data_IF_487566843597
#
_entry.id   IF_487566843597
#
_cell.length_a   1.000
_cell.length_b   1.000
_cell.length_c   1.000
_cell.angle_alpha   90.00
_cell.angle_beta   90.00
_cell.angle_gamma   90.00
#
_symmetry.space_group_name_H-M   'P 1'
#
loop_
_entity.id
_entity.type
_entity.pdbx_description
1 polymer ?
#
# COMPACT_ATOMS: atom_id res chain seq x y z
N UNK A 1 -4.26 -0.19 -25.74
CA UNK A 1 -3.78 -1.60 -25.16
C UNK A 1 -3.36 -2.21 -24.06
N UNK A 2 -2.45 -0.68 -23.71
CA UNK A 2 -2.03 -0.61 -21.99
C UNK A 2 -1.87 -1.13 -20.86
N UNK A 3 -3.66 -1.33 -21.02
CA UNK A 3 -4.60 -1.37 -19.28
C UNK A 3 -4.33 -3.00 -18.97
N UNK A 4 -4.53 -3.61 -19.84
CA UNK A 4 -4.93 -5.16 -19.37
C UNK A 4 -4.29 -5.90 -18.90
N UNK A 5 -2.42 -5.29 -18.70
CA UNK A 5 -1.61 -5.99 -18.66
C UNK A 5 -1.43 -5.46 -17.04
N UNK A 6 -1.11 -4.90 -16.86
CA UNK A 6 -0.32 -3.25 -15.83
C UNK A 6 -1.76 -4.35 -14.43
N UNK A 7 -3.06 -4.43 -14.90
CA UNK A 7 -3.91 -5.05 -13.32
C UNK A 7 -3.52 -6.51 -13.09
N UNK A 8 -3.53 -7.60 -14.44
CA UNK A 8 -3.76 -8.82 -13.88
C UNK A 8 -2.22 -9.54 -12.95
N UNK A 9 -1.26 -8.53 -13.04
CA UNK A 9 -0.16 -9.06 -12.23
C UNK A 9 -0.31 -8.66 -10.89
N UNK A 10 -1.30 -7.67 -10.54
CA UNK A 10 -1.85 -7.10 -8.85
C UNK A 10 -2.56 -8.60 -8.33
N UNK A 11 -3.30 -8.94 -8.92
CA UNK A 11 -4.48 -9.51 -8.99
C UNK A 11 -3.40 -11.24 -8.38
N UNK A 12 -2.55 -11.51 -9.40
CA UNK A 12 -1.69 -12.69 -9.32
C UNK A 12 -1.07 -12.72 -7.79
N UNK A 13 -0.21 -11.15 -7.47
CA UNK A 13 0.21 -10.97 -6.19
C UNK A 13 -0.47 -10.95 -4.98
N UNK A 14 -1.67 -10.09 -5.23
CA UNK A 14 -3.25 -10.96 -3.96
C UNK A 14 -3.77 -11.50 -3.39
N UNK A 15 -3.95 -13.01 -4.66
CA UNK A 15 -3.93 -14.21 -4.54
C UNK A 15 -3.36 -14.91 -3.16
N UNK A 16 -1.71 -14.47 -3.30
CA UNK A 16 -1.37 -15.49 -2.60
C UNK A 16 -1.36 -14.51 -0.96
N UNK A 17 -1.50 -13.25 -1.05
CA UNK A 17 -1.05 -12.63 0.00
C UNK A 17 -2.84 -12.87 1.11
N UNK A 18 -3.78 -13.23 0.32
CA UNK A 18 -4.84 -13.51 0.98
C UNK A 18 -4.61 -14.76 1.51
N UNK A 19 -4.00 -16.00 0.48
CA UNK A 19 -3.80 -16.90 1.38
C UNK A 19 -3.01 -17.42 2.41
N UNK A 20 -1.54 -16.46 2.48
CA UNK A 20 -0.75 -16.33 3.47
C UNK A 20 -2.23 -15.78 5.00
N UNK A 21 -2.68 -14.54 4.50
CA UNK A 21 -3.47 -14.16 5.69
C UNK A 21 -4.38 -15.13 6.27
N UNK A 22 -5.17 -15.83 5.62
CA UNK A 22 -5.94 -17.07 6.13
C UNK A 22 -5.01 -17.89 6.76
N UNK A 23 -3.29 -18.48 6.57
CA UNK A 23 -2.89 -19.42 6.83
C UNK A 23 -2.07 -18.86 8.24
N UNK A 24 -1.95 -17.47 8.34
CA UNK A 24 -1.86 -16.84 9.81
C UNK A 24 -2.73 -17.02 11.05
N UNK A 25 -3.94 -16.62 10.80
CA UNK A 25 -5.60 -16.62 11.39
C UNK A 25 -5.57 -18.37 11.66
N UNK A 26 -5.16 -19.17 10.92
CA UNK A 26 -4.85 -20.83 11.29
C UNK A 26 -3.77 -21.09 12.50
N UNK A 27 -2.15 -20.38 12.06
CA UNK A 27 -1.90 -20.51 12.99
C UNK A 27 -0.28 -21.23 12.35
N UNK A 28 -0.87 -21.29 10.75
CA UNK A 28 0.13 -21.74 9.66
C UNK A 28 1.44 -20.89 9.37
N UNK A 29 2.36 -20.17 10.41
CA UNK A 29 3.04 -19.07 10.20
C UNK A 29 3.79 -19.59 9.09
N UNK A 30 4.48 -20.98 8.70
CA UNK A 30 5.35 -21.18 7.98
C UNK A 30 4.89 -20.98 6.39
N UNK A 31 3.68 -21.78 6.49
CA UNK A 31 2.84 -22.00 4.72
C UNK A 31 2.96 -20.74 4.45
N UNK A 32 2.39 -19.68 5.47
CA UNK A 32 1.72 -18.44 5.33
C UNK A 32 2.40 -17.64 4.65
N UNK A 33 3.98 -17.71 5.26
CA UNK A 33 5.73 -17.32 4.47
C UNK A 33 5.32 -17.49 3.47
N UNK A 34 5.58 -18.54 3.12
CA UNK A 34 5.65 -19.36 1.50
C UNK A 34 4.88 -18.51 0.92
N UNK A 35 3.63 -18.17 1.21
CA UNK A 35 2.48 -17.93 0.51
C UNK A 35 3.34 -16.44 0.28
N UNK A 36 3.23 -15.52 1.07
CA UNK A 36 3.73 -14.04 1.34
C UNK A 36 4.66 -14.00 0.40
N UNK A 37 6.01 -14.94 0.86
CA UNK A 37 7.39 -14.73 -0.47
C UNK A 37 6.88 -14.69 -1.69
N UNK A 38 5.76 -15.70 -2.44
CA UNK A 38 5.42 -15.68 -3.66
C UNK A 38 4.61 -14.41 -3.96
N UNK A 39 4.14 -13.83 -3.33
CA UNK A 39 2.89 -12.63 -3.37
C UNK A 39 4.40 -11.51 -3.41
N UNK A 40 5.13 -11.46 -2.69
CA UNK A 40 6.25 -10.13 -3.02
C UNK A 40 7.65 -10.57 -3.74
N UNK A 41 7.13 -11.68 -4.85
CA UNK A 41 8.05 -12.20 -5.79
C UNK A 41 7.57 -11.49 -7.11
N UNK A 42 6.09 -11.76 -7.11
CA UNK A 42 5.31 -11.37 -8.32
C UNK A 42 5.41 -9.97 -8.25
N UNK A 43 4.94 -9.27 -6.93
CA UNK A 43 5.51 -7.52 -6.72
C UNK A 43 5.61 -7.18 -5.45
N UNK A 44 6.35 -6.12 -4.74
CA UNK A 44 6.55 -6.16 -3.48
C UNK A 44 5.32 -5.03 -2.67
N UNK A 45 4.25 -5.58 -3.37
CA UNK A 45 2.69 -4.64 -2.81
C UNK A 45 2.34 -5.18 -1.53
N UNK A 46 2.66 -6.42 -0.70
CA UNK A 46 2.43 -6.91 0.65
C UNK A 46 3.64 -6.62 1.47
N UNK A 47 4.45 -6.06 0.87
CA UNK A 47 5.87 -5.54 1.83
C UNK A 47 5.09 -4.99 3.23
N UNK A 48 4.13 -4.21 3.65
CA UNK A 48 3.77 -3.91 4.62
C UNK A 48 3.55 -5.04 5.24
N UNK A 49 2.77 -6.32 4.76
CA UNK A 49 2.57 -7.42 5.45
C UNK A 49 3.83 -8.02 6.07
N UNK A 50 5.11 -8.35 5.47
CA UNK A 50 6.04 -8.67 5.88
C UNK A 50 6.74 -7.65 7.10
N UNK A 51 6.50 -6.46 6.78
CA UNK A 51 7.50 -5.52 7.81
C UNK A 51 6.28 -5.58 9.41
N UNK A 52 5.14 -5.84 8.84
CA UNK A 52 4.14 -6.39 10.83
C UNK A 52 4.71 -7.28 11.00
N UNK A 53 4.97 -8.61 10.04
CA UNK A 53 5.35 -9.89 10.79
C UNK A 53 6.48 -9.57 11.47
N UNK A 54 7.61 -9.39 11.25
CA UNK A 54 8.34 -8.67 12.02
C UNK A 54 8.51 -8.15 12.90
N UNK A 55 7.74 -7.20 12.88
CA UNK A 55 7.27 -5.94 13.89
C UNK A 55 6.33 -6.84 15.54
N UNK A 56 5.89 -7.60 14.91
CA UNK A 56 5.01 -8.80 15.84
C UNK A 56 5.57 -10.00 16.03
N UNK A 57 7.21 -9.78 15.90
CA UNK A 57 8.52 -10.90 16.11
C UNK A 57 7.66 -12.73 15.72
N UNK A 58 6.38 -12.73 14.15
CA UNK A 58 6.66 -14.15 13.81
C UNK A 58 6.97 -14.47 12.96
N UNK A 59 8.51 -14.65 13.72
CA UNK A 59 9.54 -15.23 12.77
C UNK A 59 9.83 -16.19 11.90
N UNK A 60 8.79 -16.46 12.31
CA UNK A 60 8.94 -18.26 11.28
C UNK A 60 8.04 -17.73 10.19
N UNK A 61 7.12 -16.87 10.07
CA UNK A 61 6.74 -16.58 8.62
C UNK A 61 7.50 -15.82 7.78
N UNK A 62 8.11 -14.84 8.82
CA UNK A 62 8.76 -13.80 8.55
C UNK A 62 10.27 -14.19 7.55
N UNK A 63 11.02 -15.82 8.31
CA UNK A 63 12.29 -16.20 7.54
C UNK A 63 11.36 -17.12 6.55
N UNK A 64 10.53 -17.87 6.39
CA UNK A 64 9.82 -18.43 5.29
C UNK A 64 9.66 -17.57 4.28
N UNK A 65 9.08 -16.11 4.70
CA UNK A 65 9.21 -15.52 3.42
C UNK A 65 10.11 -14.74 2.83
N UNK A 66 11.66 -14.47 3.62
CA UNK A 66 12.94 -14.49 2.92
C UNK A 66 13.40 -15.46 1.97
N UNK A 67 13.21 -16.59 2.72
CA UNK A 67 13.64 -17.83 1.95
C UNK A 67 13.33 -18.00 0.76
N UNK A 68 11.85 -18.20 0.88
CA UNK A 68 11.01 -17.81 -0.50
C UNK A 68 11.99 -17.32 -2.04
N UNK A 69 12.37 -15.66 -1.27
CA UNK A 69 12.40 -14.77 -1.90
C UNK A 69 14.18 -15.02 -2.20
N UNK A 70 14.83 -15.40 -1.52
CA UNK A 70 16.14 -15.54 -1.54
C UNK A 70 16.24 -16.74 -2.72
N UNK A 71 15.87 -18.37 -2.12
CA UNK A 71 15.97 -19.16 -3.42
C UNK A 71 15.65 -18.55 -4.46
N UNK A 72 14.67 -17.72 -4.68
CA UNK A 72 14.19 -16.97 -6.00
C UNK A 72 15.23 -16.01 -6.71
N UNK A 73 15.24 -14.80 -5.89
CA UNK A 73 15.97 -13.97 -6.23
C UNK A 73 17.81 -13.91 -6.38
N UNK A 74 18.17 -15.10 -5.54
CA UNK A 74 19.91 -14.88 -5.83
C UNK A 74 19.84 -16.34 -7.17
N UNK A 75 19.24 -16.94 -7.56
CA UNK A 75 19.78 -17.64 -9.31
C UNK A 75 19.20 -17.33 -9.83
N UNK A 76 18.24 -16.33 -9.52
CA UNK A 76 18.29 -15.15 -11.27
C UNK A 76 19.22 -14.17 -11.16
N UNK A 77 19.58 -13.53 -10.33
CA UNK A 77 20.83 -13.03 -10.33
C UNK A 77 22.20 -13.31 -10.83
N UNK A 78 22.38 -14.61 -10.08
CA UNK A 78 23.57 -15.47 -10.81
C UNK A 78 23.51 -16.05 -12.04
N UNK A 79 22.26 -16.25 -12.83
CA UNK A 79 22.07 -16.74 -14.35
C UNK A 79 21.95 -15.60 -14.95
N UNK A 80 21.36 -14.43 -15.01
CA UNK A 80 21.05 -12.93 -15.43
C UNK A 80 21.65 -11.65 -15.24
N UNK A 81 22.13 -11.79 -14.43
CA UNK A 81 22.95 -10.53 -13.63
C UNK A 81 22.44 -9.17 -12.79
N UNK A 82 22.96 -8.79 -12.78
CA UNK A 82 22.12 -7.38 -11.74
C UNK A 82 20.77 -6.77 -12.27
N UNK A 83 21.25 -6.85 -13.93
CA UNK A 83 19.81 -6.43 -14.74
C UNK A 83 18.56 -6.59 -14.50
N UNK A 84 18.68 -8.22 -14.00
CA UNK A 84 17.32 -9.21 -13.86
C UNK A 84 17.19 -7.97 -12.42
N UNK A 85 17.32 -6.98 -11.55
CA UNK A 85 16.66 -6.15 -10.48
C UNK A 85 16.74 -5.00 -10.80
N UNK A 86 16.80 -4.53 -12.17
CA UNK A 86 16.69 -2.97 -12.54
C UNK A 86 15.60 -2.30 -12.00
N UNK A 87 14.67 -2.94 -12.30
CA UNK A 87 13.39 -2.62 -11.51
C UNK A 87 13.41 -2.45 -10.26
N UNK A 88 13.50 -3.25 -9.35
CA UNK A 88 13.90 -3.33 -7.79
C UNK A 88 14.97 -2.01 -7.49
N UNK A 89 15.68 -1.65 -8.53
CA UNK A 89 17.17 -0.85 -7.90
C UNK A 89 16.44 0.15 -8.42
N UNK A 90 15.64 0.54 -10.08
CA UNK A 90 14.90 1.72 -9.85
C UNK A 90 14.09 2.72 -9.14
N UNK A 91 13.33 1.56 -8.46
CA UNK A 91 12.59 1.50 -7.45
C UNK A 91 12.91 2.28 -5.98
N UNK A 92 14.05 1.87 -5.98
CA UNK A 92 15.24 2.28 -4.24
C UNK A 92 16.26 3.40 -4.40
N UNK A 93 16.36 3.33 -6.24
CA UNK A 93 17.56 4.62 -6.39
C UNK A 93 16.76 5.82 -6.68
N UNK A 94 17.17 7.20 -6.16
CA UNK A 94 16.35 8.14 -6.15
C UNK A 94 17.24 8.38 -8.19
N UNK A 95 16.22 8.14 -8.48
CA UNK A 95 15.86 8.33 -10.01
C UNK A 95 15.42 10.18 -9.34
N UNK A 96 16.24 11.05 -9.95
CA UNK A 96 15.69 12.18 -10.77
C UNK A 96 14.86 11.81 -11.46
N UNK A 97 14.39 11.55 -12.43
CA UNK A 97 12.97 11.35 -13.00
C UNK A 97 11.32 11.12 -12.29
N UNK A 98 12.15 10.60 -11.23
CA UNK A 98 10.74 9.41 -10.56
C UNK A 98 10.08 11.02 -10.40
N UNK A 99 10.79 11.93 -9.51
CA UNK A 99 10.01 13.46 -9.42
C UNK A 99 8.88 14.21 -10.60
N UNK A 100 9.33 13.49 -11.98
CA UNK A 100 8.57 14.04 -12.73
C UNK A 100 7.02 13.00 -12.92
N UNK A 101 7.24 11.67 -12.03
CA UNK A 101 5.99 10.64 -12.36
C UNK A 101 5.23 11.23 -11.10
N UNK A 102 5.50 11.99 -10.19
CA UNK A 102 4.46 11.96 -8.85
C UNK A 102 3.09 12.77 -9.18
N UNK A 103 3.24 13.84 -10.21
CA UNK A 103 2.28 14.48 -10.67
C UNK A 103 1.02 14.15 -11.92
N UNK A 104 1.88 12.56 -12.11
CA UNK A 104 1.15 11.96 -12.94
C UNK A 104 0.07 11.55 -12.54
N UNK A 105 -1.52 11.28 -13.13
CA UNK A 105 -2.50 11.20 -12.42
C UNK A 105 -2.44 9.38 -11.86
N UNK A 106 -1.99 9.10 -12.46
CA UNK A 106 -1.89 7.53 -11.87
C UNK A 106 -0.85 7.39 -10.58
N UNK A 107 -0.32 7.93 -10.48
CA UNK A 107 0.19 7.92 -9.00
C UNK A 107 -0.85 8.37 -8.10
N UNK A 108 -0.49 7.92 -7.06
CA UNK A 108 -1.73 7.42 -5.90
C UNK A 108 -1.06 7.61 -4.81
N UNK A 109 -0.59 8.23 -4.25
CA UNK A 109 0.15 8.51 -2.59
C UNK A 109 0.16 10.01 -2.20
N UNK A 110 0.32 9.92 -0.89
CA UNK A 110 0.63 11.28 -0.30
C UNK A 110 2.03 12.24 -1.34
N UNK A 111 2.86 11.50 -1.94
CA UNK A 111 3.63 12.56 -2.44
C UNK A 111 3.07 12.95 -3.88
N UNK A 112 2.32 12.12 -4.97
CA UNK A 112 1.18 12.45 -5.99
C UNK A 112 0.52 13.24 -5.53
N UNK A 113 -0.47 13.43 -4.67
CA UNK A 113 -1.17 14.04 -4.16
C UNK A 113 -0.31 15.63 -3.78
N UNK A 114 0.30 15.80 -3.31
CA UNK A 114 1.75 16.98 -2.59
C UNK A 114 1.38 17.69 -4.05
N UNK A 115 2.17 17.16 -4.69
CA UNK A 115 2.69 17.76 -6.19
C UNK A 115 1.70 18.11 -6.98
N UNK A 116 0.52 17.14 -7.47
CA UNK A 116 -0.85 17.23 -7.74
C UNK A 116 -1.28 18.80 -7.37
N UNK A 117 -1.42 19.20 -5.85
CA UNK A 117 -2.23 20.18 -5.60
C UNK A 117 -0.79 21.72 -5.01
N UNK A 118 0.46 20.99 -5.31
CA UNK A 118 1.55 22.08 -5.24
C UNK A 118 2.50 22.93 -6.38
N UNK A 119 2.27 21.86 -7.13
CA UNK A 119 2.81 22.48 -8.35
C UNK A 119 2.29 21.80 -9.77
N UNK A 120 2.76 22.90 -10.66
CA UNK A 120 2.15 23.02 -12.03
C UNK A 120 2.09 22.05 -12.98
N UNK A 121 0.94 21.70 -13.43
CA UNK A 121 1.01 20.60 -14.44
C UNK A 121 -0.24 20.89 -15.16
N UNK A 122 -0.28 19.81 -16.36
CA UNK A 122 -0.88 20.03 -17.45
C UNK A 122 -2.87 19.41 -17.04
N UNK A 123 -2.95 18.09 -16.00
CA UNK A 123 -3.65 17.20 -15.77
C UNK A 123 -5.08 17.90 -14.99
N UNK A 124 -4.52 19.76 -14.50
CA UNK A 124 -5.74 20.15 -13.46
C UNK A 124 -5.14 21.35 -13.09
N UNK A 125 -5.80 22.24 -12.19
CA UNK A 125 -5.65 23.21 -11.41
C UNK A 125 -4.48 22.82 -10.30
N UNK A 126 -3.83 23.69 -9.77
CA UNK A 126 -2.70 23.60 -8.17
C UNK A 126 -2.84 24.80 -7.67
N UNK A 127 -2.87 24.91 -6.27
CA UNK A 127 -3.05 25.88 -5.53
C UNK A 127 -1.76 26.74 -5.50
N UNK A 128 -0.36 25.92 -6.06
CA UNK A 128 1.00 26.53 -5.57
C UNK A 128 1.59 25.94 -7.07
N UNK A 129 2.72 26.84 -7.11
CA UNK A 129 4.08 26.20 -8.33
C UNK A 129 5.26 26.17 -7.32
N UNK A 130 5.21 25.58 -6.21
CA UNK A 130 6.68 25.48 -5.48
C UNK A 130 6.72 23.69 -5.02
N UNK A 131 7.63 23.55 -5.88
CA UNK A 131 8.11 22.23 -5.79
C UNK A 131 8.99 21.49 -4.28
N UNK A 132 9.26 22.52 -3.87
CA UNK A 132 9.98 22.39 -2.39
C UNK A 132 8.96 21.77 -1.46
N UNK A 133 7.56 23.32 -1.34
CA UNK A 133 6.40 23.12 -0.43
C UNK A 133 6.12 21.44 -0.67
N UNK A 134 5.77 20.97 -1.89
CA UNK A 134 5.39 20.09 -2.44
C UNK A 134 6.03 18.95 -2.08
N UNK A 135 7.29 18.59 -1.58
CA UNK A 135 8.04 17.61 -1.25
C UNK A 135 7.91 17.66 0.16
N UNK A 136 8.45 18.87 1.30
CA UNK A 136 8.24 19.36 2.50
C UNK A 136 6.16 19.01 2.76
N UNK A 137 5.69 18.80 2.27
CA UNK A 137 4.41 18.30 3.01
C UNK A 137 4.12 16.95 2.63
N UNK A 138 4.47 16.50 1.50
CA UNK A 138 4.30 15.07 1.01
C UNK A 138 5.40 14.10 2.67
N UNK A 139 6.28 14.83 2.57
CA UNK A 139 7.48 14.31 3.52
C UNK A 139 6.75 14.29 4.83
N UNK A 140 5.88 15.41 5.49
CA UNK A 140 5.27 15.84 6.69
C UNK A 140 4.24 15.06 6.99
N UNK A 141 3.36 14.92 5.85
CA UNK A 141 2.35 14.09 5.99
C UNK A 141 2.63 12.24 6.27
N UNK A 142 3.81 12.09 5.38
CA UNK A 142 3.83 10.62 5.74
C UNK A 142 4.64 10.08 6.68
N UNK A 143 5.48 11.06 7.37
CA UNK A 143 5.64 11.10 8.91
C UNK A 143 4.72 10.90 10.04
N UNK A 144 3.81 11.59 9.88
CA UNK A 144 1.97 11.78 10.45
C UNK A 144 1.77 10.40 10.28
N UNK A 145 1.09 9.77 9.20
CA UNK A 145 0.70 8.74 8.92
C UNK A 145 1.56 7.99 9.53
N UNK A 146 2.78 7.08 9.32
CA UNK A 146 4.09 6.45 9.96
C UNK A 146 3.79 6.24 11.02
N UNK A 147 4.65 7.22 11.69
CA UNK A 147 4.60 7.83 13.49
C UNK A 147 3.06 7.48 13.63
N UNK A 148 1.75 7.53 13.28
CA UNK A 148 0.74 7.67 14.27
C UNK A 148 0.53 5.76 13.93
N UNK A 149 0.64 5.13 12.58
CA UNK A 149 0.50 4.02 12.65
C UNK A 149 1.62 2.84 13.38
N UNK A 150 2.27 2.90 13.67
CA UNK A 150 3.70 3.09 14.39
C UNK A 150 3.49 2.94 15.71
N UNK A 151 3.00 4.19 16.18
CA UNK A 151 2.51 4.11 17.55
C UNK A 151 1.44 3.54 17.88
N UNK A 152 0.32 3.55 16.98
CA UNK A 152 -0.77 2.27 17.26
C UNK A 152 -0.41 1.14 17.16
N UNK A 153 0.46 0.49 16.43
CA UNK A 153 0.65 -1.08 16.38
C UNK A 153 1.94 -1.78 17.14
N UNK A 154 2.27 -0.44 18.31
CA UNK A 154 3.52 -0.71 18.81
C UNK A 154 3.50 -1.88 19.87
N UNK A 155 4.45 -3.14 19.80
CA UNK A 155 4.17 -4.48 20.27
C UNK A 155 4.28 -4.01 21.99
N UNK A 156 5.03 -3.19 22.45
CA UNK A 156 5.31 -2.66 23.59
C UNK A 156 4.46 -2.03 24.64
N UNK A 157 3.29 -0.97 23.39
CA UNK A 157 1.75 -0.54 24.18
C UNK A 157 0.34 -1.63 24.22
N UNK A 158 1.07 -2.21 22.96
CA UNK A 158 -0.24 -3.66 22.24
C UNK A 158 0.53 -5.10 22.32
N UNK A 159 0.78 -5.60 23.41
CA UNK A 159 1.15 -6.89 23.71
C UNK A 159 0.41 -8.03 22.95
N UNK A 160 -0.65 -7.53 22.65
CA UNK A 160 -1.33 -9.01 22.03
C UNK A 160 -0.71 -9.53 21.10
N UNK A 161 -1.69 -10.91 20.85
CA UNK A 161 -1.07 -11.33 19.32
C UNK A 161 -1.46 -10.83 17.72
N UNK A 162 -1.58 -11.85 17.19
CA UNK A 162 -1.91 -10.88 15.58
C UNK A 162 -2.95 -10.43 15.43
N UNK A 163 -3.40 -9.21 14.28
CA UNK A 163 -4.28 -8.33 14.65
C UNK A 163 -4.59 -7.81 13.48
N UNK A 164 -5.62 -8.62 12.61
CA UNK A 164 -6.07 -8.49 11.76
C UNK A 164 -5.95 -6.68 10.92
N UNK A 165 -6.73 -5.97 11.65
CA UNK A 165 -7.25 -5.30 11.97
C UNK A 165 -5.66 -3.79 11.90
N UNK A 166 -4.26 -4.24 12.24
CA UNK A 166 -3.33 -3.47 12.45
C UNK A 166 -2.50 -3.95 11.76
N UNK A 167 -2.83 -4.77 10.81
CA UNK A 167 -2.10 -5.12 9.21
C UNK A 167 -2.68 -4.62 8.25
N UNK A 168 -3.83 -4.18 8.25
CA UNK A 168 -4.74 -3.73 7.71
C UNK A 168 -4.27 -1.76 7.37
N UNK A 169 -3.91 -1.50 8.46
CA UNK A 169 -3.35 -0.14 8.84
C UNK A 169 -2.02 0.18 8.60
N UNK A 170 -1.30 -0.90 8.65
CA UNK A 170 -0.08 -0.70 8.15
C UNK A 170 -0.01 -1.29 6.72
N UNK A 171 -0.61 -1.79 6.11
CA UNK A 171 -0.60 -2.57 4.79
C UNK A 171 -0.72 -0.54 4.40
N UNK A 172 -1.82 -0.44 4.20
CA UNK A 172 -2.91 0.86 3.92
C UNK A 172 -1.67 2.16 4.21
N UNK A 173 -1.40 2.47 5.10
CA UNK A 173 0.05 3.22 5.31
C UNK A 173 1.46 2.96 4.70
N UNK A 174 1.82 1.85 4.41
CA UNK A 174 2.86 1.31 3.06
C UNK A 174 2.44 2.12 2.02
N UNK A 175 1.11 1.86 1.39
CA UNK A 175 0.91 2.53 -0.10
C UNK A 175 0.55 3.98 -0.18
N UNK A 176 0.24 4.20 1.24
CA UNK A 176 0.23 5.76 1.17
C UNK A 176 1.18 6.72 1.30
N UNK A 177 2.29 6.32 1.87
CA UNK A 177 4.04 6.74 2.19
C UNK A 177 4.71 6.24 1.27
N UNK A 178 4.20 5.22 0.39
CA UNK A 178 5.50 5.14 -1.29
C UNK A 178 4.77 5.80 -2.18
N UNK A 179 6.44 6.36 -2.66
CA UNK A 179 6.58 7.69 -3.73
C UNK A 179 5.89 7.05 -4.94
N UNK A 180 6.40 5.53 -5.00
CA UNK A 180 6.05 4.65 -6.17
C UNK A 180 4.47 4.08 -6.04
N UNK A 181 3.52 4.22 -5.11
CA UNK A 181 2.36 3.97 -5.45
C UNK A 181 1.29 4.34 -6.48
N UNK A 182 1.33 3.42 -7.38
CA UNK A 182 0.60 3.60 -8.62
C UNK A 182 -1.06 3.17 -7.92
N UNK A 183 -2.03 3.47 -8.98
CA UNK A 183 -3.56 3.14 -8.53
C UNK A 183 -3.70 1.63 -8.62
N UNK A 184 -3.38 1.00 -9.78
CA UNK A 184 -3.06 -0.42 -9.89
C UNK A 184 -2.34 -1.20 -8.53
N UNK A 185 -1.67 -0.26 -7.81
CA UNK A 185 -1.20 -0.89 -6.57
C UNK A 185 -2.18 -1.09 -5.47
N UNK A 186 -3.24 -0.32 -5.23
CA UNK A 186 -4.41 -0.58 -4.31
C UNK A 186 -5.40 -1.69 -4.77
N UNK A 187 -5.12 -2.26 -5.43
CA UNK A 187 -5.42 -3.70 -6.04
C UNK A 187 -5.32 -4.80 -4.50
N UNK A 188 -4.37 -4.32 -3.71
CA UNK A 188 -3.50 -4.83 -2.45
C UNK A 188 -4.58 -4.04 -1.01
N UNK A 189 -5.20 -3.04 -1.40
CA UNK A 189 -5.95 -2.75 -0.08
C UNK A 189 -7.49 -3.39 0.14
N UNK A 190 -8.05 -4.55 -1.04
CA UNK A 190 -8.84 -5.12 -0.95
C UNK A 190 -8.50 -6.12 0.88
N UNK A 191 -7.53 -6.52 0.72
CA UNK A 191 -7.09 -7.18 2.37
C UNK A 191 -7.67 -6.37 3.14
N UNK A 192 -6.81 -5.24 3.46
CA UNK A 192 -7.42 -4.19 4.29
C UNK A 192 -9.26 -3.39 4.48
N UNK A 193 -9.76 -3.42 3.20
CA UNK A 193 -10.88 -3.92 2.77
C UNK A 193 -11.97 -4.44 3.64
N UNK A 194 -11.59 -5.98 3.39
CA UNK A 194 -12.24 -7.19 3.51
C UNK A 194 -11.89 -7.36 5.04
N UNK A 195 -10.60 -7.12 5.68
CA UNK A 195 -11.02 -6.66 7.59
C UNK A 195 -11.77 -5.69 7.59
N UNK A 196 -11.53 -4.51 7.31
CA UNK A 196 -12.80 -3.12 7.89
C UNK A 196 -14.39 -3.79 7.85
N UNK A 197 -14.47 -4.24 6.33
CA UNK A 197 -15.85 -4.98 6.12
C UNK A 197 -16.41 -6.12 7.26
N UNK A 198 -15.42 -7.34 7.63
CA UNK A 198 -15.42 -7.96 8.54
C UNK A 198 -15.30 -7.40 10.11
N UNK A 199 -14.78 -6.50 10.77
CA UNK A 199 -15.12 -5.70 11.79
C UNK A 199 -15.85 -4.96 11.78
N UNK A 200 -17.05 -4.93 10.52
CA UNK A 200 -18.07 -3.58 10.91
C UNK A 200 -19.48 -4.52 11.82
N UNK A 201 -19.98 -4.15 12.95
CA UNK A 201 -21.15 -4.61 12.99
C UNK A 201 -22.37 -4.64 12.69
N UNK A 202 -23.01 -3.22 12.03
CA UNK A 202 -24.09 -2.55 11.70
C UNK A 202 -23.67 -2.36 10.52
N UNK A 203 -24.66 -1.95 9.37
CA UNK A 203 -24.83 -1.32 7.85
C UNK A 203 -23.79 -0.20 8.02
N UNK A 204 -24.42 0.69 9.04
CA UNK A 204 -23.65 2.01 9.36
C UNK A 204 -22.07 2.31 8.80
N UNK A 205 -21.56 1.01 9.32
CA UNK A 205 -20.05 0.83 9.89
C UNK A 205 -19.49 0.99 8.61
N UNK A 206 -20.44 0.56 7.40
CA UNK A 206 -20.04 -0.14 5.99
C UNK A 206 -19.66 1.29 5.60
N UNK A 207 -19.91 2.49 5.76
CA UNK A 207 -20.03 3.96 4.63
C UNK A 207 -18.70 3.92 4.59
N UNK A 208 -17.68 3.83 5.71
CA UNK A 208 -16.20 4.44 5.13
C UNK A 208 -15.43 3.28 4.42
N UNK A 209 -15.48 2.25 4.55
CA UNK A 209 -15.15 0.82 3.62
C UNK A 209 -15.65 1.30 2.28
N UNK A 210 -16.80 1.61 2.43
CA UNK A 210 -18.03 1.45 0.92
C UNK A 210 -17.33 3.28 -0.13
N UNK A 211 -17.07 3.86 0.74
CA UNK A 211 -17.15 5.30 0.21
C UNK A 211 -15.51 4.89 -0.26
N UNK A 212 -14.75 4.55 0.03
CA UNK A 212 -13.02 4.52 0.03
C UNK A 212 -13.11 3.44 -1.06
N UNK A 213 -13.66 2.28 -1.30
CA UNK A 213 -13.58 1.15 -2.34
C UNK A 213 -14.45 2.05 -3.46
N UNK A 214 -15.57 3.22 -3.38
CA UNK A 214 -15.55 3.93 -4.39
C UNK A 214 -14.69 4.70 -5.17
N UNK A 215 -13.54 5.61 -4.16
CA UNK A 215 -13.18 6.52 -4.60
C UNK A 215 -11.58 5.88 -5.57
N UNK A 216 -11.35 4.77 -4.77
CA UNK A 216 -10.23 3.93 -5.66
C UNK A 216 -10.86 3.33 -6.99
N UNK A 217 -11.87 2.74 -6.97
CA UNK A 217 -12.70 2.37 -8.02
C UNK A 217 -12.92 3.04 -9.34
N UNK A 218 -13.60 4.01 -9.05
CA UNK A 218 -13.92 5.07 -9.82
C UNK A 218 -12.59 6.16 -10.26
N UNK A 219 -11.76 6.32 -9.37
CA UNK A 219 -10.76 6.25 -10.04
C UNK A 219 -9.98 5.60 -10.91
N UNK A 220 -9.76 4.46 -10.81
CA UNK A 220 -9.28 3.56 -11.70
C UNK A 220 -9.35 3.29 -12.98
N UNK A 221 -10.65 3.31 -13.17
CA UNK A 221 -11.66 3.55 -14.32
C UNK A 221 -11.62 4.71 -15.28
N UNK A 222 -11.99 5.70 -14.26
CA UNK A 222 -12.50 6.92 -14.93
C UNK A 222 -11.41 8.15 -14.84
N UNK A 223 -10.40 7.55 -14.55
CA UNK A 223 -9.11 8.71 -14.33
C UNK A 223 -8.68 9.77 -15.37
N UNK A 224 -9.02 9.24 -16.74
CA UNK A 224 -8.94 10.24 -17.96
C UNK A 224 -10.22 11.14 -18.17
N UNK A 225 -10.70 10.71 -17.56
CA UNK A 225 -11.75 11.85 -17.54
C UNK A 225 -12.30 12.94 -16.35
N UNK A 226 -11.20 12.31 -15.62
CA UNK A 226 -10.87 13.21 -14.64
C UNK A 226 -10.25 14.13 -14.70
N UNK A 227 -9.47 14.32 -15.93
CA UNK A 227 -8.01 15.25 -16.24
C UNK A 227 -8.82 16.96 -16.23
N UNK A 228 -8.49 17.63 -15.46
CA UNK A 228 -9.47 19.12 -15.15
C UNK A 228 -9.59 18.94 -13.41
N UNK A 229 -9.73 18.00 -13.23
CA UNK A 229 -10.63 17.85 -12.01
C UNK A 229 -9.63 17.83 -10.76
N UNK A 230 -8.55 18.12 -10.27
CA UNK A 230 -7.07 17.97 -9.47
C UNK A 230 -8.06 17.34 -8.31
N UNK A 231 -9.23 17.48 -7.61
CA UNK A 231 -9.40 16.88 -6.29
C UNK A 231 -10.17 15.43 -6.62
N UNK A 232 -10.93 15.25 -8.11
CA UNK A 232 -11.42 14.04 -8.28
C UNK A 232 -9.92 13.09 -8.80
N UNK A 233 -8.44 13.68 -9.68
CA UNK A 233 -7.69 12.66 -9.44
C UNK A 233 -7.03 12.20 -8.27
N UNK A 234 -7.15 12.85 -7.45
CA UNK A 234 -6.86 11.99 -6.06
C UNK A 234 -8.07 11.22 -5.22
N UNK A 235 -8.86 11.25 -5.80
CA UNK A 235 -9.65 10.05 -5.15
C UNK A 235 -9.77 8.82 -5.08
N UNK A 236 -8.33 8.27 -5.29
CA UNK A 236 -7.62 6.67 -5.18
C UNK A 236 -6.48 7.29 -4.03
N UNK A 237 -5.81 8.34 -3.65
CA UNK A 237 -5.34 8.17 -2.30
C UNK A 237 -6.13 8.85 -1.35
N UNK A 238 -7.47 9.61 -1.84
CA UNK A 238 -8.43 10.38 -0.74
C UNK A 238 -9.00 8.96 -0.35
N UNK A 239 -9.79 7.98 -1.13
CA UNK A 239 -10.18 6.71 -0.56
C UNK A 239 -9.41 5.51 0.25
N UNK A 240 -8.08 5.77 0.13
CA UNK A 240 -6.85 5.32 1.10
C UNK A 240 -6.87 5.64 2.28
N UNK A 241 -6.39 7.08 2.11
CA UNK A 241 -6.33 7.85 3.10
C UNK A 241 -7.53 7.98 4.29
N UNK A 242 -8.81 7.65 3.76
CA UNK A 242 -10.43 7.51 4.39
C UNK A 242 -10.20 5.47 5.12
N UNK A 243 -9.57 4.86 4.46
CA UNK A 243 -9.89 3.36 4.59
C UNK A 243 -8.52 3.18 5.88
N UNK A 244 -7.86 4.06 5.90
CA UNK A 244 -6.67 3.88 6.71
C UNK A 244 -6.95 4.62 8.19
N UNK A 245 -8.02 5.80 8.16
CA UNK A 245 -8.74 6.54 8.97
C UNK A 245 -9.55 5.62 9.96
N UNK A 246 -10.30 4.65 9.12
CA UNK A 246 -11.05 3.96 9.55
C UNK A 246 -10.74 2.34 10.17
N UNK A 247 -9.51 2.46 10.01
CA UNK A 247 -9.03 0.99 10.42
C UNK A 247 -7.99 1.55 11.42
N UNK A 248 -7.61 2.95 11.71
CA UNK A 248 -7.08 3.55 13.27
C UNK A 248 -7.82 3.45 13.99
N UNK A 249 -9.49 4.19 13.36
CA UNK A 249 -10.44 4.01 15.03
C UNK A 249 -10.74 2.40 14.91
N UNK A 250 -11.52 1.96 14.31
CA UNK A 250 -11.58 0.74 14.39
C UNK A 250 -10.42 -0.32 15.43
N UNK A 251 -9.38 -0.36 15.22
CA UNK A 251 -8.24 -0.96 16.02
C UNK A 251 -8.15 -0.68 17.47
N UNK A 252 -8.66 0.63 17.72
CA UNK A 252 -8.49 1.23 19.69
C UNK A 252 -9.95 0.30 19.90
N UNK A 253 -11.07 0.52 19.22
CA UNK A 253 -12.20 -0.04 19.66
C UNK A 253 -11.81 -1.61 20.13
N UNK A 254 -10.98 -2.23 19.36
CA UNK A 254 -10.50 -4.20 19.55
C UNK A 254 -10.15 -4.16 21.15
N UNK A 255 -9.27 -2.87 21.68
CA UNK A 255 -8.28 -3.18 22.61
C UNK A 255 -8.93 -2.75 23.88
N UNK A 256 -9.80 -2.36 23.87
CA UNK A 256 -11.06 -2.14 25.23
C UNK A 256 -12.03 -3.06 25.45
#
# INVERSE_FOLDING_TARGET
LVGVYAGQANALAVLPACAALVLITRGRDSVAGFFLGISLLIKPLAVGFLAYAIFRARWRLALTASVVLFLVLVPTVWAFGAVSLHSVIAAIGDDPGLSLTSGYPPAQSLFGLAERWLTQHHFGWSVADDRSLALMTAWILSAVIAAITIGRCWPPLHPAGWSDLQLGLVMTAVLLVNRATWYHHYAVLILPLAVAVAASKELSDLKFPALSWLLICVFGVLWHALVGHTLLLDGATLGACLLWFHLLVRARTVNR
#
